data_IF_219587446867
#
_entry.id   IF_219587446867
#
_cell.length_a   1.000
_cell.length_b   1.000
_cell.length_c   1.000
_cell.angle_alpha   90.00
_cell.angle_beta   90.00
_cell.angle_gamma   90.00
#
_symmetry.space_group_name_H-M   'P 1'
#
loop_
_entity.id
_entity.type
_entity.pdbx_description
1 polymer ?
#
# COMPACT_ATOMS: atom_id res chain seq x y z
N UNK A 1 -63.73 4.81 -43.54
CA UNK A 1 -62.50 4.06 -43.73
C UNK A 1 -61.21 4.95 -43.89
N UNK A 2 -61.21 6.32 -44.47
CA UNK A 2 -60.23 7.25 -44.08
C UNK A 2 -59.90 8.26 -42.38
N UNK A 3 -60.73 7.75 -41.51
CA UNK A 3 -60.39 8.30 -40.48
C UNK A 3 -59.67 7.03 -39.61
N UNK A 4 -60.23 5.55 -39.83
CA UNK A 4 -58.89 4.92 -39.09
C UNK A 4 -57.61 4.96 -39.31
N UNK A 5 -57.22 5.14 -40.48
CA UNK A 5 -56.06 5.53 -41.01
C UNK A 5 -55.22 7.01 -40.86
N UNK A 6 -56.20 7.96 -40.76
CA UNK A 6 -55.54 9.03 -39.46
C UNK A 6 -54.94 8.88 -37.84
N UNK A 7 -55.84 8.31 -37.63
CA UNK A 7 -55.93 7.65 -36.26
C UNK A 7 -54.10 7.13 -35.72
N UNK A 8 -54.12 5.95 -36.72
CA UNK A 8 -53.24 4.92 -37.09
C UNK A 8 -51.78 5.89 -37.43
N UNK A 9 -51.77 6.94 -38.02
CA UNK A 9 -51.02 7.82 -38.28
C UNK A 9 -50.29 8.55 -37.14
N UNK A 10 -51.21 9.10 -36.19
CA UNK A 10 -51.04 9.53 -35.31
C UNK A 10 -50.36 8.72 -33.93
N UNK A 11 -51.16 8.01 -33.87
CA UNK A 11 -50.27 7.06 -33.15
C UNK A 11 -48.84 6.33 -33.33
N UNK A 12 -48.60 6.20 -34.90
CA UNK A 12 -47.34 5.83 -34.75
C UNK A 12 -46.34 6.94 -34.72
N UNK A 13 -46.67 8.17 -34.65
CA UNK A 13 -45.87 9.05 -34.79
C UNK A 13 -45.57 9.58 -33.20
N UNK A 14 -46.84 9.36 -32.16
CA UNK A 14 -46.39 9.59 -30.78
C UNK A 14 -45.76 8.86 -30.16
N UNK A 15 -45.44 7.19 -30.58
CA UNK A 15 -44.89 6.13 -29.81
C UNK A 15 -43.41 6.29 -30.53
N UNK A 16 -42.90 7.13 -31.74
CA UNK A 16 -41.63 7.47 -31.87
C UNK A 16 -41.12 8.40 -30.99
N UNK A 17 -41.53 9.67 -30.80
CA UNK A 17 -40.75 10.49 -29.77
C UNK A 17 -40.83 10.18 -28.86
N UNK A 18 -40.80 8.68 -27.92
CA UNK A 18 -40.66 8.55 -26.69
C UNK A 18 -39.47 7.64 -26.65
N UNK A 19 -38.67 7.34 -27.48
CA UNK A 19 -37.63 6.46 -27.78
C UNK A 19 -36.53 6.89 -27.76
N UNK A 20 -36.39 7.98 -27.59
CA UNK A 20 -34.95 9.38 -27.91
C UNK A 20 -34.48 9.70 -26.61
N UNK A 21 -35.79 9.27 -25.75
CA UNK A 21 -35.29 10.32 -24.31
C UNK A 21 -34.29 9.49 -23.23
N UNK A 22 -33.83 8.21 -23.83
CA UNK A 22 -33.01 7.48 -22.63
C UNK A 22 -31.28 7.31 -23.55
N UNK A 23 -30.97 8.16 -24.15
CA UNK A 23 -29.48 7.96 -24.51
C UNK A 23 -28.64 8.64 -23.81
N UNK A 24 -28.81 9.97 -22.88
CA UNK A 24 -27.93 10.36 -22.63
C UNK A 24 -27.45 10.27 -20.99
N UNK A 25 -28.36 8.99 -20.74
CA UNK A 25 -28.33 9.00 -19.34
C UNK A 25 -27.55 7.41 -18.56
N UNK A 26 -26.81 6.72 -20.13
CA UNK A 26 -25.94 5.93 -19.50
C UNK A 26 -24.14 6.64 -20.15
N UNK A 27 -23.96 7.63 -20.27
CA UNK A 27 -22.34 8.14 -20.53
C UNK A 27 -22.10 8.79 -18.86
N UNK A 28 -21.52 7.30 -18.37
CA UNK A 28 -20.86 7.91 -17.15
C UNK A 28 -19.75 8.60 -17.51
N UNK A 29 -19.85 9.81 -17.31
CA UNK A 29 -18.88 10.76 -17.43
C UNK A 29 -18.29 10.16 -16.02
N UNK A 30 -16.85 9.34 -16.21
CA UNK A 30 -15.87 9.74 -15.37
C UNK A 30 -15.41 10.78 -14.46
N UNK A 31 -16.32 11.65 -13.39
CA UNK A 31 -15.89 11.92 -12.61
C UNK A 31 -14.54 11.74 -12.29
N UNK A 32 -13.67 12.08 -12.69
CA UNK A 32 -12.14 12.36 -11.87
C UNK A 32 -11.98 13.15 -10.14
N UNK A 33 -12.86 12.03 -9.52
CA UNK A 33 -12.87 12.64 -8.23
C UNK A 33 -11.16 12.79 -7.68
N UNK A 34 -10.49 13.95 -8.11
CA UNK A 34 -9.47 14.17 -7.48
C UNK A 34 -9.80 14.09 -5.82
N UNK A 35 -9.34 13.28 -5.49
CA UNK A 35 -9.28 13.30 -3.85
C UNK A 35 -8.26 14.68 -3.08
N UNK A 36 -9.15 15.86 -2.15
CA UNK A 36 -8.38 16.51 -2.12
C UNK A 36 -7.05 16.21 -1.22
N UNK A 37 -5.85 16.71 -1.52
CA UNK A 37 -4.66 15.99 -0.82
C UNK A 37 -4.30 17.32 0.56
N UNK A 38 -4.53 16.84 1.15
CA UNK A 38 -4.53 17.98 2.03
C UNK A 38 -2.89 18.52 2.76
N UNK A 39 -2.27 18.31 1.39
CA UNK A 39 -0.37 18.47 1.36
C UNK A 39 -0.93 19.61 0.48
N UNK A 40 -1.40 19.53 -0.45
CA UNK A 40 -1.50 20.49 -1.47
C UNK A 40 -2.38 21.49 -1.04
N UNK A 41 -3.41 21.16 -0.53
CA UNK A 41 -4.35 22.54 0.14
C UNK A 41 -3.96 23.08 1.00
N UNK A 42 -2.92 22.77 1.94
CA UNK A 42 -2.72 23.37 3.05
C UNK A 42 -1.36 23.02 3.58
N UNK A 43 -0.27 23.19 2.88
CA UNK A 43 1.22 22.67 3.30
C UNK A 43 1.73 23.38 4.49
N UNK A 44 1.46 24.38 4.89
CA UNK A 44 1.91 25.07 6.63
C UNK A 44 1.19 23.97 7.25
N UNK A 45 -0.10 23.82 7.39
CA UNK A 45 -0.82 23.20 7.91
C UNK A 45 -0.38 21.44 8.55
N UNK A 46 -0.06 21.19 7.06
CA UNK A 46 0.27 19.92 6.64
C UNK A 46 2.13 19.97 7.25
N UNK A 47 2.61 20.47 7.08
CA UNK A 47 4.27 20.45 7.84
C UNK A 47 3.93 20.30 9.37
N UNK A 48 3.16 21.16 9.81
CA UNK A 48 3.01 21.03 11.43
C UNK A 48 2.32 20.09 11.92
N UNK A 49 1.43 19.91 11.14
CA UNK A 49 0.60 18.21 11.78
C UNK A 49 2.12 17.09 11.81
N UNK A 50 2.95 16.90 10.67
CA UNK A 50 3.85 15.95 10.80
C UNK A 50 4.91 16.41 11.89
N UNK A 51 5.24 17.69 12.60
CA UNK A 51 5.83 17.76 13.44
C UNK A 51 5.53 17.54 15.12
N UNK A 52 3.83 17.74 14.81
CA UNK A 52 3.34 17.31 16.06
C UNK A 52 2.76 15.83 16.45
N UNK A 53 3.00 15.21 15.03
CA UNK A 53 3.15 13.64 14.91
C UNK A 53 4.43 12.91 15.95
N UNK A 54 5.67 13.68 14.69
CA UNK A 54 6.72 12.92 15.53
C UNK A 54 6.79 13.19 16.94
N UNK A 55 6.59 14.47 17.61
CA UNK A 55 6.83 15.00 19.10
C UNK A 55 6.09 13.87 20.04
N UNK A 56 5.01 13.47 19.32
CA UNK A 56 3.73 12.70 19.97
C UNK A 56 4.75 11.30 19.86
N UNK A 57 4.84 10.65 18.91
CA UNK A 57 5.52 9.55 18.86
C UNK A 57 7.29 9.57 19.34
N UNK A 58 7.56 10.54 20.21
CA UNK A 58 9.36 10.66 20.26
C UNK A 58 8.92 10.64 21.76
N UNK A 59 7.32 11.17 22.28
CA UNK A 59 7.32 10.96 23.62
C UNK A 59 7.31 9.54 24.31
N UNK A 60 8.39 9.26 25.33
CA UNK A 60 8.61 8.21 26.21
C UNK A 60 7.66 7.45 26.97
N UNK A 61 6.66 8.80 27.82
CA UNK A 61 5.62 8.40 28.41
C UNK A 61 4.62 7.73 27.80
N UNK A 62 4.31 8.17 26.61
CA UNK A 62 3.27 7.61 25.65
C UNK A 62 3.81 6.23 25.52
N UNK A 63 2.47 5.22 25.33
CA UNK A 63 2.30 3.71 24.89
C UNK A 63 2.92 3.78 23.55
N UNK A 64 3.53 3.08 23.11
CA UNK A 64 3.93 2.32 22.25
C UNK A 64 2.54 1.26 21.37
N UNK A 65 2.48 1.82 19.82
CA UNK A 65 1.66 1.14 19.02
C UNK A 65 2.39 0.47 18.09
N UNK A 66 2.29 -0.91 18.38
CA UNK A 66 2.67 -1.99 16.77
C UNK A 66 1.73 -2.82 16.50
N UNK A 67 2.41 -2.41 14.88
CA UNK A 67 1.84 -3.09 14.16
C UNK A 67 2.44 -3.72 13.43
N UNK A 68 1.63 -5.33 12.77
CA UNK A 68 2.54 -6.15 11.68
C UNK A 68 1.96 -5.86 10.23
N UNK A 69 2.11 -5.58 9.17
CA UNK A 69 1.75 -6.10 8.05
C UNK A 69 2.26 -6.37 7.06
N UNK A 70 0.84 -7.45 6.28
CA UNK A 70 1.18 -8.06 5.41
C UNK A 70 1.50 -7.61 4.10
N UNK A 71 2.81 -7.37 3.78
CA UNK A 71 2.74 -7.12 2.32
C UNK A 71 3.47 -7.92 0.97
N UNK A 72 2.77 -9.04 1.30
CA UNK A 72 3.18 -10.13 0.51
C UNK A 72 1.83 -9.74 -0.99
N UNK A 73 1.04 -8.92 -1.10
CA UNK A 73 0.50 -8.63 -2.37
C UNK A 73 1.41 -7.36 -2.79
N UNK A 74 1.91 -7.87 -3.97
CA UNK A 74 2.94 -6.82 -4.85
C UNK A 74 2.21 -6.27 -5.85
N UNK A 75 0.88 -6.36 -6.03
CA UNK A 75 0.25 -5.59 -6.97
C UNK A 75 -1.11 -5.29 -6.28
N UNK A 76 -1.14 -3.88 -5.33
CA UNK A 76 -1.95 -3.86 -4.52
C UNK A 76 -3.47 -3.35 -5.54
N UNK A 77 -4.84 -4.09 -4.90
CA UNK A 77 -5.90 -3.65 -5.49
C UNK A 77 -6.97 -3.16 -4.70
N UNK A 78 -6.41 -3.18 -3.66
CA UNK A 78 -7.26 -2.04 -3.10
C UNK A 78 -5.95 -1.07 -2.10
N UNK A 79 -6.81 0.09 -1.58
CA UNK A 79 -6.33 1.10 -0.35
C UNK A 79 -5.97 0.32 1.09
N UNK A 80 -6.75 -0.87 1.30
CA UNK A 80 -6.27 -1.58 2.58
C UNK A 80 -4.66 -2.35 2.10
N UNK A 81 -4.31 -2.38 0.80
CA UNK A 81 -3.22 -3.37 0.89
C UNK A 81 -1.75 -2.31 0.73
N UNK A 82 -2.10 -0.98 1.05
CA UNK A 82 -1.21 -0.18 1.07
C UNK A 82 -0.80 0.08 2.74
N UNK A 83 0.35 0.20 2.61
CA UNK A 83 0.74 0.44 3.97
C UNK A 83 0.80 1.89 5.15
N UNK A 84 0.43 2.69 3.74
CA UNK A 84 -0.18 4.46 3.65
C UNK A 84 -1.33 4.36 4.72
N UNK A 85 -1.67 2.84 4.06
CA UNK A 85 -3.61 3.11 5.00
C UNK A 85 -3.85 2.62 6.48
N UNK A 86 -2.73 2.65 7.11
CA UNK A 86 -2.61 2.34 8.62
C UNK A 86 -2.78 4.13 9.31
N UNK A 87 -3.16 4.05 10.37
CA UNK A 87 -3.32 4.82 11.08
C UNK A 87 -2.09 5.52 11.33
N UNK A 88 -2.00 6.97 11.52
CA UNK A 88 -0.70 7.72 11.75
C UNK A 88 -0.25 7.77 13.29
N UNK A 89 -1.31 7.47 14.37
CA UNK A 89 -1.14 6.68 15.49
C UNK A 89 -0.33 5.56 16.01
N UNK A 90 0.19 5.01 14.78
CA UNK A 90 0.98 3.68 15.08
C UNK A 90 2.59 4.17 14.89
N UNK A 91 3.05 3.58 15.97
CA UNK A 91 4.70 4.00 15.91
C UNK A 91 5.77 3.33 15.30
N UNK A 92 5.22 1.81 15.37
CA UNK A 92 5.87 0.55 14.80
C UNK A 92 5.50 0.08 14.08
N UNK A 93 5.98 -0.42 12.74
CA UNK A 93 5.30 -1.36 11.47
C UNK A 93 6.11 -2.04 11.63
N UNK A 94 5.94 -3.70 11.66
CA UNK A 94 6.65 -4.76 11.51
C UNK A 94 6.42 -5.23 10.10
N UNK A 95 7.48 -5.28 8.82
CA UNK A 95 6.96 -6.02 7.59
C UNK A 95 6.84 -7.44 7.44
N UNK A 96 6.22 -8.02 6.76
CA UNK A 96 6.51 -9.94 7.03
C UNK A 96 6.72 -10.13 5.91
N UNK A 97 7.09 -9.50 4.93
CA UNK A 97 8.16 -10.06 3.76
C UNK A 97 8.80 -8.71 3.55
N UNK A 98 10.26 -8.66 4.17
CA UNK A 98 11.06 -7.66 4.29
C UNK A 98 11.94 -7.77 2.76
N UNK A 99 12.53 -8.90 2.44
CA UNK A 99 13.35 -9.08 1.33
C UNK A 99 13.40 -8.74 -0.15
N UNK A 100 11.63 -8.56 -0.38
CA UNK A 100 11.10 -8.35 -1.56
C UNK A 100 10.50 -6.88 -1.91
N UNK A 101 10.73 -6.12 -1.64
CA UNK A 101 10.14 -4.32 -1.91
C UNK A 101 9.85 -4.07 -2.89
N UNK A 102 8.49 -3.84 -3.02
CA UNK A 102 8.48 -3.16 -4.42
C UNK A 102 8.80 -1.44 -4.66
N UNK A 103 8.70 -1.44 -5.55
CA UNK A 103 8.89 0.40 -5.85
C UNK A 103 8.20 1.27 -4.98
N UNK A 104 6.59 0.90 -4.99
CA UNK A 104 5.69 1.37 -4.49
C UNK A 104 5.70 1.35 -3.03
N UNK A 105 6.05 0.11 -2.17
CA UNK A 105 6.38 0.06 -0.88
C UNK A 105 7.39 0.79 -0.38
N UNK A 106 8.43 0.65 -1.28
CA UNK A 106 9.97 1.78 -0.53
C UNK A 106 9.29 3.38 -0.33
N UNK A 107 8.60 4.30 -1.54
CA UNK A 107 7.87 5.66 -1.46
C UNK A 107 7.13 5.42 -0.66
N UNK A 108 5.81 4.38 0.05
CA UNK A 108 5.21 4.49 1.05
C UNK A 108 6.40 4.14 2.56
N UNK A 109 7.06 3.40 2.70
CA UNK A 109 7.62 3.54 3.88
C UNK A 109 8.36 5.44 4.26
N UNK A 110 9.04 5.52 3.04
CA UNK A 110 9.35 6.80 3.12
C UNK A 110 8.78 7.55 4.04
N UNK A 111 7.06 7.61 3.10
CA UNK A 111 5.99 8.35 4.06
C UNK A 111 5.69 8.80 5.36
N UNK A 112 5.94 6.84 5.72
CA UNK A 112 5.86 6.44 6.74
C UNK A 112 6.50 7.25 8.17
N UNK A 113 8.00 7.20 7.63
CA UNK A 113 9.42 7.86 8.26
C UNK A 113 8.76 9.02 8.35
N UNK A 114 7.99 9.71 7.32
CA UNK A 114 8.00 10.99 7.39
C UNK A 114 6.99 11.71 8.58
N UNK A 115 6.45 10.37 9.00
CA UNK A 115 5.47 10.39 9.91
C UNK A 115 5.44 10.51 11.28
N UNK A 116 7.29 10.06 11.52
CA UNK A 116 7.95 9.67 12.60
C UNK A 116 7.55 8.06 13.11
N UNK A 117 7.00 7.01 12.48
CA UNK A 117 6.66 5.48 12.17
C UNK A 117 7.91 4.81 12.00
N UNK A 118 8.52 4.41 12.79
CA UNK A 118 9.60 3.06 12.65
C UNK A 118 8.90 1.90 11.67
N UNK A 119 9.42 1.83 10.45
CA UNK A 119 9.50 0.37 10.27
C UNK A 119 10.35 -0.42 10.16
N UNK A 120 10.02 -1.95 10.45
CA UNK A 120 10.77 -2.94 11.19
C UNK A 120 10.65 -3.87 10.56
N UNK A 121 11.67 -5.06 10.15
CA UNK A 121 11.41 -6.37 10.28
C UNK A 121 11.72 -7.23 10.96
N UNK A 122 11.33 -8.69 10.83
CA UNK A 122 11.91 -9.81 11.68
C UNK A 122 12.48 -10.38 11.00
N UNK A 123 13.76 -11.03 11.63
CA UNK A 123 15.11 -11.37 11.26
C UNK A 123 14.80 -13.12 11.55
N UNK A 124 14.73 -14.21 10.83
CA UNK A 124 14.33 -15.42 11.08
C UNK A 124 15.78 -16.08 11.68
N UNK A 125 16.38 -16.17 12.45
CA UNK A 125 17.55 -16.60 13.13
C UNK A 125 17.83 -18.39 12.87
N UNK A 126 17.12 -18.60 13.47
CA UNK A 126 16.71 -20.17 13.16
C UNK A 126 16.91 -20.89 11.37
N UNK A 127 16.23 -19.82 10.77
CA UNK A 127 16.56 -20.35 9.41
C UNK A 127 17.85 -20.20 8.32
N UNK A 128 18.55 -18.74 9.00
CA UNK A 128 20.01 -18.59 9.15
C UNK A 128 20.73 -19.35 9.62
N UNK A 129 20.72 -19.87 10.44
CA UNK A 129 21.36 -20.93 11.63
C UNK A 129 21.49 -22.13 10.66
N UNK A 130 19.98 -22.56 10.28
CA UNK A 130 19.99 -23.89 9.44
C UNK A 130 20.65 -23.62 7.85
N UNK A 131 20.77 -22.55 7.33
CA UNK A 131 21.61 -22.44 6.27
C UNK A 131 22.92 -22.57 6.47
N UNK A 132 23.35 -21.77 7.35
CA UNK A 132 24.76 -22.02 7.43
C UNK A 132 25.64 -23.51 8.17
N UNK A 133 24.43 -24.95 8.45
CA UNK A 133 24.81 -25.52 8.88
C UNK A 133 24.46 -26.73 7.92
N UNK A 134 23.80 -26.50 6.96
CA UNK A 134 23.52 -26.89 5.44
C UNK A 134 24.62 -26.62 4.94
N UNK A 135 25.29 -25.10 5.11
CA UNK A 135 26.64 -25.07 3.77
C UNK A 135 27.50 -25.59 4.48
N UNK A 136 27.96 -25.78 5.72
CA UNK A 136 29.30 -26.16 6.05
C UNK A 136 29.11 -28.09 6.10
N UNK A 137 28.00 -28.41 6.01
CA UNK A 137 27.67 -29.77 6.33
C UNK A 137 28.15 -30.35 4.46
N UNK A 138 28.07 -29.77 3.39
CA UNK A 138 28.49 -29.88 2.40
C UNK A 138 29.71 -29.33 2.01
N UNK A 139 31.07 -28.48 2.89
CA UNK A 139 31.91 -27.78 2.35
C UNK A 139 33.07 -28.75 3.02
N UNK A 140 33.79 -28.91 2.45
CA UNK A 140 35.41 -29.60 3.41
C UNK A 140 35.48 -28.63 4.27
N UNK A 141 36.20 -29.42 5.50
CA UNK A 141 36.67 -28.44 6.88
C UNK A 141 37.86 -27.58 6.25
N UNK A 142 38.41 -27.64 5.15
CA UNK A 142 39.69 -26.80 4.35
C UNK A 142 39.05 -25.11 3.75
N UNK A 143 37.98 -25.44 3.51
CA UNK A 143 37.27 -24.21 2.49
C UNK A 143 36.39 -23.74 3.88
N UNK A 144 36.37 -23.49 4.92
CA UNK A 144 35.05 -22.98 5.43
C UNK A 144 35.91 -21.89 7.23
N UNK A 145 36.84 -20.91 6.30
CA UNK A 145 37.00 -19.34 7.12
C UNK A 145 36.39 -18.73 7.72
N UNK A 146 34.88 -19.11 7.56
CA UNK A 146 33.64 -18.29 7.94
C UNK A 146 33.37 -18.34 9.05
N UNK A 147 33.21 -18.02 10.08
CA UNK A 147 32.45 -18.06 11.44
C UNK A 147 30.97 -17.62 11.35
N UNK A 148 29.74 -18.19 11.83
CA UNK A 148 28.15 -18.53 11.46
C UNK A 148 28.30 -16.51 11.65
N UNK A 149 29.18 -15.79 12.57
CA UNK A 149 28.71 -14.53 12.72
C UNK A 149 29.21 -13.86 11.51
N UNK A 150 29.89 -14.47 10.80
CA UNK A 150 30.52 -13.50 9.53
C UNK A 150 28.86 -13.64 8.12
N UNK A 151 28.70 -15.15 8.19
CA UNK A 151 27.56 -15.77 7.93
C UNK A 151 26.68 -14.67 8.01
N UNK A 152 26.22 -14.78 9.40
CA UNK A 152 24.68 -13.43 9.82
C UNK A 152 24.86 -12.23 9.70
N UNK A 153 26.49 -11.83 9.66
CA UNK A 153 26.22 -10.55 9.26
C UNK A 153 26.02 -10.02 7.94
N UNK A 154 26.59 -10.89 6.76
CA UNK A 154 26.17 -10.95 5.99
C UNK A 154 24.81 -11.16 4.95
N UNK A 155 24.29 -11.79 5.57
CA UNK A 155 22.48 -12.04 5.27
C UNK A 155 21.66 -11.05 5.86
N UNK A 156 22.11 -10.47 6.88
CA UNK A 156 21.46 -8.98 7.63
C UNK A 156 21.56 -7.96 6.40
N UNK A 157 23.11 -7.70 6.27
CA UNK A 157 23.52 -6.87 5.22
C UNK A 157 22.48 -6.97 3.55
N UNK A 158 22.69 -8.05 3.45
CA UNK A 158 21.66 -8.67 2.13
C UNK A 158 20.09 -8.10 2.14
N UNK A 159 19.66 -8.46 3.74
CA UNK A 159 18.01 -8.07 3.78
C UNK A 159 17.82 -6.79 3.90
N UNK A 160 19.05 -5.88 4.23
CA UNK A 160 18.89 -4.11 4.23
C UNK A 160 19.33 -3.50 3.07
N UNK A 161 19.65 -4.40 2.22
CA UNK A 161 20.41 -4.09 0.41
C UNK A 161 18.77 -3.51 -0.50
#
# INVERSE_FOLDING_TARGET
>A
MKNKFKIATLLFFTTSFTLGACSDWTDIEGIDIKQPNIQEQNPELYTKYLENLRQYKADTEHKKVYAWFDNSEKNPSSYAQHITSLPDSIDIVGLMYPSELAAFEKEEIMTLQQKGTKVVYAINYDEIHKQYEDIISTQSEAENENTFDYFLSKEIEKQLA
#
